data_IF_971183009232
#
_entry.id   IF_971183009232
#
_cell.length_a   1.000
_cell.length_b   1.000
_cell.length_c   1.000
_cell.angle_alpha   90.00
_cell.angle_beta   90.00
_cell.angle_gamma   90.00
#
_symmetry.space_group_name_H-M   'P 1'
#
loop_
_entity.id
_entity.type
_entity.pdbx_description
1 polymer ?
#
# COMPACT_ATOMS: atom_id res chain seq x y z
N UNK A 1 21.07 30.66 3.59
CA UNK A 1 20.96 29.48 3.62
C UNK A 1 20.56 28.45 4.68
N UNK A 2 19.39 28.15 5.19
CA UNK A 2 19.64 27.95 6.25
C UNK A 2 19.58 26.45 7.08
N UNK A 3 20.61 25.83 7.41
CA UNK A 3 20.53 24.68 7.95
C UNK A 3 20.94 24.16 9.22
N UNK A 4 20.19 22.86 9.45
CA UNK A 4 20.01 22.12 10.62
C UNK A 4 20.16 20.44 10.61
N UNK A 5 20.86 19.85 11.16
CA UNK A 5 21.13 19.17 11.90
C UNK A 5 20.10 18.16 12.38
N UNK A 6 19.25 16.69 11.64
CA UNK A 6 18.77 15.89 12.30
C UNK A 6 18.92 15.30 13.64
N UNK A 7 18.56 14.89 14.82
CA UNK A 7 18.64 15.02 16.00
C UNK A 7 18.02 13.34 16.30
N UNK A 8 16.42 13.16 16.02
CA UNK A 8 15.91 12.99 16.16
C UNK A 8 14.37 12.10 14.84
N UNK A 9 13.80 11.12 15.12
CA UNK A 9 12.16 11.04 14.47
C UNK A 9 11.05 11.26 15.33
N UNK A 10 9.57 11.45 15.43
CA UNK A 10 9.00 11.71 15.91
C UNK A 10 7.87 10.39 15.77
N UNK A 11 7.04 9.83 16.73
CA UNK A 11 5.81 9.18 16.29
C UNK A 11 5.26 9.57 14.61
N UNK A 12 5.30 10.36 13.89
CA UNK A 12 4.31 10.74 12.90
C UNK A 12 5.61 10.25 11.62
N UNK A 13 6.48 10.10 12.45
CA UNK A 13 8.12 9.59 11.27
C UNK A 13 8.56 11.05 10.77
N UNK A 14 7.96 12.21 11.62
CA UNK A 14 8.70 14.06 11.17
C UNK A 14 10.32 13.85 11.57
N UNK A 15 11.26 14.31 11.31
CA UNK A 15 12.78 14.35 11.60
C UNK A 15 12.82 16.25 12.55
N UNK A 16 13.69 15.76 13.39
CA UNK A 16 13.37 16.57 14.65
C UNK A 16 14.80 17.31 14.70
N UNK A 17 14.53 18.45 13.99
CA UNK A 17 15.90 19.30 14.94
C UNK A 17 15.95 20.46 15.75
N UNK A 18 16.76 20.84 16.50
CA UNK A 18 15.91 22.15 17.76
C UNK A 18 17.24 23.39 16.84
N UNK A 19 16.61 24.19 16.77
CA UNK A 19 16.96 25.71 16.15
C UNK A 19 16.33 26.78 17.14
N UNK A 20 17.57 27.73 17.34
CA UNK A 20 17.46 28.25 18.38
C UNK A 20 16.48 28.13 19.48
N UNK A 21 16.78 27.42 19.83
CA UNK A 21 16.23 26.45 21.30
C UNK A 21 14.67 26.07 21.16
N UNK A 22 14.05 26.01 19.45
CA UNK A 22 13.00 25.75 19.36
C UNK A 22 12.88 24.47 18.66
N UNK A 23 12.11 23.99 19.16
CA UNK A 23 12.27 22.28 18.06
C UNK A 23 10.97 22.74 16.30
N UNK A 24 12.05 21.94 15.56
CA UNK A 24 11.13 22.47 14.23
C UNK A 24 11.75 20.96 13.67
N UNK A 25 10.29 20.77 13.16
CA UNK A 25 9.90 19.58 12.41
C UNK A 25 10.09 19.88 11.11
N UNK A 26 11.16 18.87 10.18
CA UNK A 26 11.65 19.38 9.22
C UNK A 26 11.54 17.77 8.28
N UNK A 27 10.11 17.89 7.29
CA UNK A 27 9.82 16.86 6.56
C UNK A 27 11.11 16.32 5.79
N UNK A 28 10.84 14.83 5.59
CA UNK A 28 11.91 14.44 4.43
C UNK A 28 13.77 14.73 4.56
N UNK A 29 14.12 14.99 5.73
CA UNK A 29 15.24 14.17 6.53
C UNK A 29 15.00 12.64 7.07
N UNK A 30 16.53 12.78 7.83
CA UNK A 30 16.37 11.27 7.99
C UNK A 30 17.72 11.75 9.54
N UNK A 31 16.96 11.28 10.85
CA UNK A 31 18.22 11.47 11.97
C UNK A 31 19.95 11.29 11.50
N UNK A 32 20.50 11.97 11.55
CA UNK A 32 21.93 12.76 11.77
C UNK A 32 22.03 12.55 10.19
N UNK A 33 21.26 13.35 9.80
CA UNK A 33 21.72 14.46 8.33
C UNK A 33 21.79 15.82 8.89
N UNK A 34 22.44 16.39 7.77
CA UNK A 34 22.47 17.89 7.98
C UNK A 34 21.75 18.27 6.49
N UNK A 35 20.77 19.28 6.56
CA UNK A 35 19.76 19.51 5.29
C UNK A 35 19.88 20.73 5.41
N UNK A 36 19.53 21.44 4.19
CA UNK A 36 19.15 23.18 4.12
C UNK A 36 17.84 22.86 4.23
N UNK A 37 17.07 23.74 4.78
CA UNK A 37 15.57 23.43 4.77
C UNK A 37 14.93 25.28 4.89
N UNK A 38 13.71 24.90 4.33
CA UNK A 38 12.68 25.74 4.29
C UNK A 38 10.89 26.19 5.44
N UNK A 39 11.10 26.72 6.38
CA UNK A 39 10.09 27.09 6.91
C UNK A 39 8.89 26.89 6.34
N UNK A 40 8.03 26.35 6.75
CA UNK A 40 6.85 26.07 5.74
C UNK A 40 5.91 27.02 6.84
N UNK A 41 5.36 26.35 7.85
CA UNK A 41 4.93 27.04 9.16
C UNK A 41 5.75 27.56 10.33
N UNK A 42 5.33 28.23 11.12
CA UNK A 42 6.16 28.85 12.22
C UNK A 42 4.88 29.03 13.71
N UNK A 43 5.13 28.41 14.63
CA UNK A 43 4.10 28.28 15.71
C UNK A 43 4.27 28.44 17.05
N UNK A 44 3.63 28.97 18.15
CA UNK A 44 4.30 29.51 18.93
C UNK A 44 5.28 28.66 19.99
N UNK A 45 5.84 26.71 19.99
CA UNK A 45 6.69 26.34 20.88
C UNK A 45 6.98 25.15 19.76
N UNK A 46 6.67 25.34 18.19
CA UNK A 46 7.81 24.93 17.26
C UNK A 46 7.49 25.14 15.96
N UNK A 47 8.53 24.84 14.94
CA UNK A 47 7.94 25.32 13.24
C UNK A 47 8.06 24.10 12.93
N UNK A 48 7.18 23.90 11.84
CA UNK A 48 7.37 23.06 10.75
C UNK A 48 8.20 23.43 9.87
N UNK A 49 8.90 22.83 9.16
CA UNK A 49 10.01 22.97 7.91
C UNK A 49 10.23 22.09 7.02
N UNK A 50 10.35 21.88 5.36
CA UNK A 50 10.71 21.12 4.59
C UNK A 50 11.98 21.49 4.25
N UNK A 51 12.75 19.85 4.09
CA UNK A 51 14.21 19.98 3.95
C UNK A 51 14.27 20.12 2.43
N UNK A 52 15.11 21.13 1.69
CA UNK A 52 15.42 21.80 0.36
C UNK A 52 16.66 20.91 -0.23
N UNK A 53 17.58 20.49 0.70
CA UNK A 53 18.45 19.90 0.31
C UNK A 53 19.30 18.83 1.74
N UNK A 54 19.40 18.01 0.97
CA UNK A 54 20.91 16.92 1.93
C UNK A 54 21.90 17.27 1.41
N UNK A 55 22.53 17.47 3.12
CA UNK A 55 23.73 17.87 2.68
C UNK A 55 25.26 16.65 3.28
N UNK A 56 24.20 16.21 4.21
CA UNK A 56 25.45 14.91 4.18
C UNK A 56 24.48 13.91 4.75
N UNK A 57 24.06 13.01 3.47
CA UNK A 57 23.24 11.76 3.25
C UNK A 57 23.58 10.78 4.03
N UNK A 58 22.68 10.46 5.09
CA UNK A 58 22.42 9.01 5.59
C UNK A 58 21.38 7.87 5.04
N UNK A 59 21.21 7.46 3.37
CA UNK A 59 20.80 6.74 2.85
C UNK A 59 20.94 5.92 1.97
N UNK A 60 20.03 5.34 1.63
CA UNK A 60 20.23 3.90 0.91
C UNK A 60 19.48 4.05 -0.47
N UNK A 61 20.06 4.15 -1.20
CA UNK A 61 19.01 3.55 -2.57
C UNK A 61 17.87 3.19 -2.74
N UNK A 62 16.73 3.27 -3.16
CA UNK A 62 15.41 2.36 -2.65
C UNK A 62 15.79 1.45 -4.43
N UNK A 63 15.34 0.39 -3.42
CA UNK A 63 15.45 -0.98 -4.40
C UNK A 63 14.29 -0.48 -5.51
N UNK A 64 13.54 -0.19 -5.38
CA UNK A 64 11.61 0.03 -6.16
C UNK A 64 12.22 1.85 -6.90
N UNK A 65 11.77 1.41 -8.29
CA UNK A 65 11.81 2.36 -8.79
C UNK A 65 10.87 3.17 -9.22
N UNK A 66 9.42 3.08 -8.84
CA UNK A 66 8.46 3.56 -8.05
C UNK A 66 8.29 4.53 -6.87
N UNK A 67 9.53 4.12 -5.94
CA UNK A 67 9.32 4.79 -4.53
C UNK A 67 8.93 6.10 -4.27
N UNK A 68 9.00 6.82 -5.31
CA UNK A 68 8.70 8.63 -5.06
C UNK A 68 7.32 9.04 -5.52
N UNK A 69 6.63 7.49 -5.85
CA UNK A 69 5.43 7.51 -6.74
C UNK A 69 4.54 7.10 -5.92
N UNK A 70 4.44 5.91 -5.33
CA UNK A 70 3.84 4.69 -4.83
C UNK A 70 3.84 4.88 -3.55
N UNK A 71 2.38 4.53 -3.26
CA UNK A 71 2.06 4.97 -1.99
C UNK A 71 2.02 3.45 -0.95
N UNK A 72 2.66 2.81 -1.34
CA UNK A 72 3.00 1.53 -0.36
C UNK A 72 4.26 1.83 0.51
N UNK A 73 5.48 2.61 0.46
CA UNK A 73 6.10 2.47 1.00
C UNK A 73 6.45 4.48 1.38
N UNK A 74 7.31 4.46 2.36
CA UNK A 74 7.99 6.00 3.08
C UNK A 74 9.25 5.56 3.22
N UNK A 75 9.65 4.57 4.09
CA UNK A 75 11.30 4.36 4.32
C UNK A 75 12.16 3.72 3.31
N UNK A 76 12.14 3.05 2.53
CA UNK A 76 12.86 2.19 1.63
C UNK A 76 14.35 3.24 1.22
N UNK A 77 14.36 4.79 1.62
CA UNK A 77 15.33 5.32 1.20
C UNK A 77 16.18 5.47 2.96
N UNK A 78 16.11 4.14 3.90
CA UNK A 78 16.75 4.31 5.09
C UNK A 78 16.84 2.59 4.97
N UNK A 79 18.56 2.17 5.79
CA UNK A 79 18.92 0.84 5.63
C UNK A 79 17.53 0.27 6.24
N UNK A 80 17.50 -1.03 6.19
CA UNK A 80 16.53 -1.82 6.92
C UNK A 80 16.78 -1.91 8.61
N UNK A 81 18.41 -2.23 8.82
CA UNK A 81 18.59 -2.27 10.44
C UNK A 81 18.10 -1.43 10.86
N UNK A 82 18.58 0.16 10.34
CA UNK A 82 18.08 1.72 10.83
C UNK A 82 16.79 1.75 11.08
N UNK A 83 15.91 1.37 10.06
CA UNK A 83 14.33 0.96 10.33
C UNK A 83 13.93 0.90 11.34
N UNK A 84 14.41 -0.01 12.21
CA UNK A 84 14.13 -1.01 13.44
C UNK A 84 14.68 -0.51 14.15
N UNK A 85 15.62 0.18 14.59
CA UNK A 85 16.15 1.29 15.46
C UNK A 85 15.26 2.78 15.54
N UNK A 86 14.93 2.97 14.45
CA UNK A 86 13.40 4.05 14.02
C UNK A 86 12.45 3.72 15.03
N UNK A 87 11.90 2.35 14.34
CA UNK A 87 10.49 2.13 15.23
C UNK A 87 10.58 1.27 16.64
N UNK A 88 11.76 1.40 17.41
CA UNK A 88 11.92 1.06 18.61
C UNK A 88 11.88 2.71 19.21
N UNK A 89 12.76 3.54 18.86
CA UNK A 89 12.89 5.04 19.54
C UNK A 89 11.78 5.46 19.32
N UNK A 90 10.77 5.20 18.38
CA UNK A 90 8.99 5.39 18.40
C UNK A 90 8.73 5.08 19.93
N UNK A 91 8.23 4.17 20.00
CA UNK A 91 7.86 2.92 20.96
C UNK A 91 8.57 3.52 22.20
N UNK A 92 9.86 3.66 22.41
CA UNK A 92 10.10 4.54 23.73
C UNK A 92 10.01 6.00 24.01
N UNK A 93 9.86 6.77 22.71
CA UNK A 93 8.91 8.57 23.10
C UNK A 93 7.83 8.35 23.39
N UNK A 94 7.35 7.33 22.93
CA UNK A 94 5.58 7.26 23.24
C UNK A 94 5.44 6.99 24.77
N UNK A 95 6.38 5.67 25.20
CA UNK A 95 5.99 5.65 26.59
C UNK A 95 6.33 6.92 27.39
N UNK A 96 7.51 7.33 27.04
CA UNK A 96 8.18 8.51 28.27
C UNK A 96 6.97 9.84 27.89
N UNK A 97 6.38 10.13 26.46
CA UNK A 97 5.75 11.30 26.70
C UNK A 97 4.07 11.34 26.51
N UNK A 98 3.93 9.99 26.70
CA UNK A 98 1.87 10.38 26.82
C UNK A 98 1.76 9.42 28.50
N UNK A 99 2.34 8.30 28.33
CA UNK A 99 2.33 7.55 29.80
C UNK A 99 3.35 8.26 30.87
N UNK A 100 4.50 8.59 30.15
CA UNK A 100 5.33 8.80 31.37
C UNK A 100 5.92 7.76 32.26
N UNK A 101 6.21 6.33 31.66
CA UNK A 101 6.32 5.52 32.10
C UNK A 101 8.02 4.63 31.36
N UNK A 102 8.46 3.94 32.26
CA UNK A 102 9.54 3.02 31.53
C UNK A 102 9.46 1.40 31.87
N UNK A 103 9.79 0.80 31.05
CA UNK A 103 9.71 -0.60 31.04
C UNK A 103 10.60 -1.06 31.92
N UNK A 104 10.84 -2.09 33.04
CA UNK A 104 11.83 -2.48 33.63
C UNK A 104 13.04 -3.37 32.75
N UNK A 105 12.15 -4.02 31.57
CA UNK A 105 12.89 -4.31 30.70
C UNK A 105 12.67 -4.29 29.25
N UNK A 106 13.42 -3.70 28.33
CA UNK A 106 12.58 -3.47 26.91
C UNK A 106 13.36 -4.79 26.15
N UNK A 107 12.35 -5.71 25.57
CA UNK A 107 12.81 -6.47 24.55
C UNK A 107 14.03 -6.16 23.28
N UNK A 108 14.43 -7.35 22.90
CA UNK A 108 15.07 -6.88 21.73
C UNK A 108 14.04 -7.20 20.59
N UNK A 109 14.18 -6.57 19.83
CA UNK A 109 13.25 -6.15 18.20
C UNK A 109 13.22 -7.36 17.57
N UNK A 110 11.96 -7.78 17.29
CA UNK A 110 11.84 -9.09 16.15
C UNK A 110 11.99 -8.60 14.86
N UNK A 111 12.60 -8.95 13.99
CA UNK A 111 12.42 -8.38 12.42
C UNK A 111 13.07 -9.40 11.23
N UNK A 112 12.27 -9.44 10.25
CA UNK A 112 12.59 -10.27 9.29
C UNK A 112 13.43 -9.72 8.07
N UNK A 113 12.97 -10.57 6.76
CA UNK A 113 13.65 -9.98 5.81
C UNK A 113 12.91 -8.92 5.30
N UNK A 114 14.71 -8.12 4.65
CA UNK A 114 13.57 -6.85 4.37
C UNK A 114 13.14 -6.68 3.06
N UNK A 115 12.94 -7.68 2.22
CA UNK A 115 12.49 -7.70 1.05
C UNK A 115 12.22 -9.50 0.65
N UNK A 116 11.38 -9.28 -0.17
CA UNK A 116 10.31 -10.61 -0.95
C UNK A 116 9.15 -11.17 0.43
N UNK A 117 9.40 -10.24 1.37
CA UNK A 117 8.63 -10.65 2.69
C UNK A 117 7.05 -10.78 2.85
N UNK A 118 6.13 -10.04 1.38
CA UNK A 118 4.68 -9.96 1.27
C UNK A 118 4.29 -10.88 0.21
N UNK A 119 3.59 -11.79 1.01
CA UNK A 119 3.18 -12.74 -0.06
C UNK A 119 1.25 -12.82 -0.07
N UNK A 120 0.72 -11.29 0.04
CA UNK A 120 -0.42 -11.31 -0.40
C UNK A 120 -0.49 -9.78 -0.86
N UNK A 121 -0.85 -8.91 -1.61
CA UNK A 121 -1.15 -8.02 -2.58
C UNK A 121 -2.55 -7.82 -3.06
N UNK A 122 -3.15 -6.05 -2.82
CA UNK A 122 -4.02 -5.93 -3.72
C UNK A 122 -4.05 -5.13 -4.78
N UNK A 123 -3.71 -5.32 -5.79
CA UNK A 123 -3.72 -4.41 -7.02
C UNK A 123 -5.03 -4.04 -8.12
N UNK A 124 -4.91 -2.73 -7.98
CA UNK A 124 -5.57 -2.12 -8.76
C UNK A 124 -5.39 -2.08 -10.01
N UNK A 125 -6.54 -2.74 -11.37
CA UNK A 125 -6.15 -2.71 -12.49
C UNK A 125 -7.49 -1.40 -13.35
N UNK A 126 -6.79 -0.90 -14.54
CA UNK A 126 -7.04 0.09 -15.25
C UNK A 126 -6.55 -0.80 -16.34
N UNK A 127 -7.92 -0.88 -17.01
CA UNK A 127 -7.53 -1.29 -18.76
C UNK A 127 -8.11 -0.21 -19.45
N UNK A 128 -6.90 0.23 -19.95
CA UNK A 128 -7.15 0.94 -21.75
C UNK A 128 -7.52 0.85 -23.20
N UNK A 129 -7.58 1.14 -24.07
CA UNK A 129 -7.90 0.80 -25.13
C UNK A 129 -6.31 -0.30 -25.74
N UNK A 130 -5.46 0.51 -25.04
CA UNK A 130 -3.93 0.10 -25.54
C UNK A 130 -2.70 -0.33 -24.53
N UNK A 131 -3.00 0.15 -23.43
CA UNK A 131 -2.42 -0.22 -22.42
C UNK A 131 -3.38 -0.53 -21.26
N UNK A 132 -2.77 -1.68 -20.30
CA UNK A 132 -3.56 -2.26 -18.84
C UNK A 132 -2.39 -1.41 -17.89
N UNK A 133 -3.25 -0.46 -16.78
CA UNK A 133 -2.16 -0.08 -15.68
C UNK A 133 -2.56 -1.51 -14.67
N UNK A 134 -1.75 -2.13 -14.24
CA UNK A 134 -1.44 -2.74 -12.95
C UNK A 134 -0.60 -2.00 -11.76
N UNK A 135 -1.31 -1.86 -10.59
CA UNK A 135 -0.15 -1.41 -9.66
C UNK A 135 -1.46 -0.67 -8.46
N UNK A 136 -0.32 -0.25 -7.59
CA UNK A 136 -0.58 0.51 -6.31
C UNK A 136 -1.24 1.97 -6.60
N UNK A 137 -2.15 2.76 -5.43
CA UNK A 137 -2.43 3.70 -5.39
C UNK A 137 -1.51 4.95 -5.03
N UNK A 138 -1.08 6.00 -5.74
CA UNK A 138 -0.01 7.15 -5.65
C UNK A 138 0.22 7.47 -4.40
N UNK A 139 0.78 8.19 -3.55
CA UNK A 139 0.45 8.76 -1.94
C UNK A 139 -0.28 10.31 -2.26
N UNK A 140 -1.37 9.89 -1.39
CA UNK A 140 -2.41 11.39 -1.29
C UNK A 140 -2.63 11.28 -2.21
N UNK A 141 -3.44 10.20 -3.66
CA UNK A 141 -4.16 10.30 -5.10
C UNK A 141 -4.71 9.15 -5.28
N UNK A 142 -5.95 8.99 -5.67
CA UNK A 142 -6.41 7.90 -5.85
C UNK A 142 -5.42 7.38 -7.70
N UNK A 143 -4.85 8.04 -7.87
CA UNK A 143 -4.26 7.62 -9.08
C UNK A 143 -3.40 6.29 -8.85
N UNK A 144 -3.13 5.32 -10.08
CA UNK A 144 -3.00 3.79 -10.19
C UNK A 144 -1.55 4.88 -10.65
N UNK A 145 -0.11 4.16 -9.94
CA UNK A 145 0.85 3.71 -10.63
C UNK A 145 1.40 2.61 -11.04
N UNK A 146 1.68 2.47 -12.05
CA UNK A 146 1.41 1.12 -12.85
C UNK A 146 3.01 0.33 -12.56
N UNK A 147 2.92 -0.65 -11.96
CA UNK A 147 3.86 -1.61 -11.57
C UNK A 147 4.51 -2.47 -12.20
N UNK A 148 6.02 -2.41 -12.79
CA UNK A 148 6.69 -3.31 -13.35
C UNK A 148 7.40 -4.18 -12.21
N UNK A 149 7.86 -3.81 -11.38
CA UNK A 149 7.98 -5.05 -10.87
C UNK A 149 8.39 -4.21 -8.87
N UNK A 150 8.54 -5.15 -7.98
CA UNK A 150 8.14 -4.89 -6.39
C UNK A 150 9.02 -5.67 -5.29
N UNK A 151 10.27 -5.08 -5.15
CA UNK A 151 10.92 -5.68 -4.56
C UNK A 151 10.54 -6.27 -3.31
N UNK A 152 9.71 -5.91 -2.41
CA UNK A 152 9.35 -6.29 -1.45
C UNK A 152 7.91 -7.34 -1.35
N UNK A 153 6.92 -7.75 -3.08
CA UNK A 153 6.62 -8.83 -3.13
C UNK A 153 7.45 -10.20 -3.15
N UNK A 154 6.72 -11.35 -2.83
CA UNK A 154 7.24 -12.85 -2.95
C UNK A 154 7.51 -12.69 -3.82
N UNK A 155 9.13 -13.54 -4.08
CA UNK A 155 9.38 -13.57 -5.82
C UNK A 155 8.16 -14.00 -6.54
N UNK A 156 7.52 -14.96 -6.21
CA UNK A 156 6.72 -15.71 -6.74
C UNK A 156 5.26 -15.04 -7.06
N UNK A 157 5.24 -13.95 -6.80
CA UNK A 157 4.12 -12.91 -6.84
C UNK A 157 4.62 -11.68 -7.63
N UNK A 158 5.66 -11.68 -7.42
CA UNK A 158 6.71 -10.46 -7.92
C UNK A 158 6.72 -10.54 -9.87
N UNK A 159 7.40 -11.92 -10.25
CA UNK A 159 7.29 -12.25 -11.26
C UNK A 159 6.21 -12.35 -11.98
N UNK A 160 4.87 -12.75 -11.47
CA UNK A 160 3.36 -13.04 -11.76
C UNK A 160 2.86 -11.60 -12.29
N UNK A 161 3.40 -10.45 -12.04
CA UNK A 161 3.28 -9.27 -12.31
C UNK A 161 2.96 -9.30 -13.80
N UNK A 162 3.98 -9.32 -14.64
CA UNK A 162 3.73 -9.17 -16.03
C UNK A 162 3.00 -10.38 -17.19
N UNK A 163 2.96 -11.49 -16.28
CA UNK A 163 1.66 -12.51 -17.05
C UNK A 163 0.77 -11.69 -16.36
N UNK A 164 0.35 -11.15 -15.30
CA UNK A 164 -1.05 -10.94 -14.91
C UNK A 164 -1.45 -9.93 -16.09
N UNK A 165 -0.69 -8.86 -16.13
CA UNK A 165 -0.45 -7.35 -17.27
C UNK A 165 -0.67 -8.16 -18.77
N UNK A 166 -0.21 -9.14 -19.15
CA UNK A 166 -0.34 -9.79 -20.10
C UNK A 166 -2.17 -10.64 -20.62
N UNK A 167 -2.41 -10.97 -19.31
CA UNK A 167 -3.29 -11.69 -19.75
C UNK A 167 -4.73 -10.68 -19.44
N UNK A 168 -4.63 -9.25 -18.28
CA UNK A 168 -5.79 -8.55 -18.66
C UNK A 168 -5.71 -7.74 -19.85
N UNK A 169 -4.61 -7.61 -20.82
CA UNK A 169 -4.42 -6.93 -21.75
C UNK A 169 -5.30 -7.48 -22.95
N UNK A 170 -5.25 -9.11 -22.39
CA UNK A 170 -6.03 -10.17 -23.65
C UNK A 170 -7.42 -10.44 -23.26
N UNK A 171 -7.62 -9.89 -22.26
CA UNK A 171 -9.19 -9.27 -21.85
C UNK A 171 -9.48 -7.62 -22.51
N UNK A 172 -9.99 -8.61 -24.13
CA UNK A 172 -10.38 -7.46 -25.10
C UNK A 172 -11.38 -6.88 -24.28
N UNK A 173 -11.28 -5.26 -24.24
CA UNK A 173 -11.87 -4.35 -23.38
C UNK A 173 -13.14 -5.23 -22.39
N UNK A 174 -13.15 -4.60 -21.25
CA UNK A 174 -14.57 -4.95 -20.83
C UNK A 174 -15.61 -4.10 -21.50
N UNK A 175 -16.52 -4.45 -22.45
CA UNK A 175 -17.39 -3.72 -22.75
C UNK A 175 -17.81 -3.57 -21.20
N UNK A 176 -18.65 -2.42 -20.28
CA UNK A 176 -19.70 -2.36 -19.47
C UNK A 176 -20.30 -3.48 -19.70
N UNK A 177 -20.22 -4.55 -18.95
CA UNK A 177 -21.35 -5.77 -18.81
C UNK A 177 -23.03 -5.46 -19.58
N UNK A 178 -22.94 -4.84 -20.89
CA UNK A 178 -23.84 -4.72 -21.77
C UNK A 178 -24.29 -5.65 -22.20
N UNK A 179 -23.83 -6.44 -22.75
CA UNK A 179 -24.74 -7.46 -23.19
C UNK A 179 -23.81 -8.66 -23.27
N UNK A 180 -23.86 -10.00 -23.13
CA UNK A 180 -23.08 -11.49 -22.99
C UNK A 180 -24.09 -11.58 -24.84
N UNK A 181 -23.43 -11.23 -26.13
CA UNK A 181 -23.91 -11.75 -27.18
C UNK A 181 -22.77 -12.56 -28.03
N UNK A 182 -23.74 -13.25 -28.81
CA UNK A 182 -23.22 -14.44 -29.44
C UNK A 182 -22.15 -13.95 -30.52
N UNK A 183 -21.18 -14.68 -30.65
CA UNK A 183 -21.27 -16.80 -30.19
C UNK A 183 -20.56 -16.70 -28.53
N UNK A 184 -20.21 -15.64 -28.06
CA UNK A 184 -19.42 -16.12 -26.65
C UNK A 184 -20.77 -16.44 -25.64
N UNK A 185 -21.89 -16.63 -25.27
CA UNK A 185 -22.68 -16.98 -24.67
C UNK A 185 -22.31 -18.44 -23.63
N UNK A 186 -22.59 -18.14 -22.82
CA UNK A 186 -21.97 -19.14 -21.73
C UNK A 186 -22.99 -20.15 -21.33
N UNK A 187 -22.74 -21.38 -21.49
CA UNK A 187 -24.00 -21.72 -21.35
C UNK A 187 -23.90 -22.32 -19.79
N UNK A 188 -23.03 -21.70 -18.93
CA UNK A 188 -22.87 -22.35 -17.52
C UNK A 188 -21.78 -21.16 -16.84
N UNK A 189 -22.07 -20.64 -16.14
CA UNK A 189 -21.44 -19.74 -15.01
C UNK A 189 -21.43 -19.83 -14.33
N UNK A 190 -20.34 -20.31 -13.53
CA UNK A 190 -19.76 -20.64 -11.91
C UNK A 190 -19.10 -19.26 -11.43
N UNK A 191 -19.94 -18.90 -10.10
CA UNK A 191 -19.73 -17.67 -9.92
C UNK A 191 -19.24 -17.51 -8.29
N UNK A 192 -18.15 -17.02 -7.69
CA UNK A 192 -18.02 -17.19 -6.60
C UNK A 192 -16.90 -15.70 -6.13
N UNK A 193 -17.74 -15.14 -5.13
CA UNK A 193 -17.88 -13.94 -4.40
C UNK A 193 -17.39 -14.23 -3.14
N UNK A 194 -16.23 -13.30 -1.94
CA UNK A 194 -16.51 -13.38 -1.00
C UNK A 194 -17.29 -12.13 -0.36
N UNK A 195 -18.15 -11.20 -1.19
CA UNK A 195 -18.66 -10.67 -0.81
C UNK A 195 -20.11 -10.89 -1.31
N UNK A 196 -21.54 -11.00 -0.68
CA UNK A 196 -22.47 -11.86 -0.96
C UNK A 196 -23.61 -10.64 -1.35
N UNK A 197 -23.25 -9.36 -0.95
CA UNK A 197 -24.32 -7.98 -1.37
C UNK A 197 -24.15 -8.07 -3.13
N UNK A 198 -22.62 -7.87 -3.09
CA UNK A 198 -22.24 -7.31 -4.11
C UNK A 198 -22.62 -9.13 -5.52
N UNK A 199 -22.52 -9.93 -4.76
CA UNK A 199 -23.09 -11.47 -5.46
C UNK A 199 -24.23 -11.50 -6.04
N UNK A 200 -25.10 -11.06 -4.83
CA UNK A 200 -26.65 -11.14 -5.07
C UNK A 200 -27.40 -9.83 -6.56
N UNK A 201 -26.39 -8.96 -5.89
CA UNK A 201 -26.78 -7.68 -7.12
C UNK A 201 -26.58 -8.29 -8.27
N UNK A 202 -25.17 -8.54 -8.52
CA UNK A 202 -24.81 -9.40 -10.07
C UNK A 202 -25.56 -10.90 -10.65
N UNK A 203 -26.22 -11.67 -9.32
CA UNK A 203 -26.65 -12.62 -9.56
C UNK A 203 -27.97 -12.06 -10.68
N UNK A 204 -28.77 -11.03 -9.90
CA UNK A 204 -29.91 -10.77 -10.26
C UNK A 204 -29.88 -10.53 -12.35
N UNK A 205 -28.62 -9.41 -12.55
CA UNK A 205 -27.55 -8.95 -13.69
C UNK A 205 -27.99 -10.79 -14.67
N UNK A 206 -27.15 -11.72 -13.92
CA UNK A 206 -27.46 -12.18 -14.92
C UNK A 206 -29.17 -13.11 -15.10
N UNK A 207 -29.38 -13.50 -14.15
CA UNK A 207 -31.02 -13.79 -14.39
C UNK A 207 -32.07 -12.76 -14.99
N UNK A 208 -31.57 -11.46 -15.07
CA UNK A 208 -31.94 -10.53 -16.32
C UNK A 208 -31.87 -10.50 -17.80
N UNK A 209 -30.29 -11.35 -18.02
CA UNK A 209 -29.82 -11.60 -19.16
C UNK A 209 -30.34 -12.98 -19.37
N UNK A 210 -31.22 -13.98 -19.17
CA UNK A 210 -31.83 -15.33 -19.42
C UNK A 210 -30.98 -16.30 -18.77
N UNK A 211 -30.28 -16.21 -18.07
CA UNK A 211 -29.56 -17.70 -17.10
C UNK A 211 -30.55 -17.65 -15.70
N UNK A 212 -30.86 -18.92 -16.11
CA UNK A 212 -31.65 -19.60 -15.07
C UNK A 212 -30.73 -19.78 -13.56
N UNK A 213 -30.33 -19.24 -12.75
CA UNK A 213 -29.87 -19.54 -11.04
C UNK A 213 -30.42 -20.97 -10.70
N UNK A 214 -29.57 -21.97 -10.88
CA UNK A 214 -29.58 -23.27 -10.52
C UNK A 214 -29.28 -23.50 -9.16
N UNK A 215 -28.36 -23.08 -8.75
CA UNK A 215 -27.62 -23.43 -7.17
C UNK A 215 -26.77 -22.85 -6.62
N UNK A 216 -27.22 -22.35 -5.65
CA UNK A 216 -26.17 -21.35 -4.36
C UNK A 216 -25.58 -22.17 -3.39
N UNK A 217 -24.58 -21.81 -2.77
CA UNK A 217 -23.93 -22.33 -1.55
C UNK A 217 -23.00 -21.00 -1.20
N UNK A 218 -22.63 -21.26 0.22
CA UNK A 218 -21.87 -20.93 0.88
C UNK A 218 -20.50 -21.73 1.23
N UNK A 219 -19.09 -20.91 1.24
CA UNK A 219 -18.18 -21.78 1.45
C UNK A 219 -17.31 -21.31 3.29
N UNK A 220 -17.20 -21.91 4.19
CA UNK A 220 -16.67 -21.33 5.41
C UNK A 220 -15.46 -21.33 5.66
N UNK A 221 -14.73 -20.21 4.70
CA UNK A 221 -13.48 -20.53 4.51
C UNK A 221 -12.44 -19.59 6.05
N UNK A 222 -13.44 -18.69 6.78
CA UNK A 222 -12.92 -17.93 8.01
C UNK A 222 -13.91 -18.14 9.06
N UNK A 223 -13.73 -19.35 10.00
CA UNK A 223 -14.61 -19.65 10.80
C UNK A 223 -14.38 -18.14 11.79
N UNK A 224 -15.43 -18.15 12.83
CA UNK A 224 -15.41 -16.74 13.71
C UNK A 224 -15.34 -15.26 12.86
N UNK A 225 -15.71 -15.09 12.23
CA UNK A 225 -15.66 -14.08 11.18
C UNK A 225 -17.51 -13.99 10.98
N UNK A 226 -17.49 -12.69 10.25
CA UNK A 226 -19.03 -12.16 9.14
C UNK A 226 -18.47 -12.26 7.62
N UNK A 227 -17.40 -12.72 7.28
CA UNK A 227 -16.99 -13.35 5.95
C UNK A 227 -17.71 -14.15 5.87
N UNK A 228 -18.46 -13.95 4.38
CA UNK A 228 -19.34 -15.60 3.32
C UNK A 228 -18.91 -15.30 2.36
N UNK A 229 -17.67 -16.71 1.64
CA UNK A 229 -17.66 -16.89 0.64
C UNK A 229 -19.14 -17.68 -0.29
N UNK A 230 -19.34 -16.76 -1.46
CA UNK A 230 -20.58 -17.33 -2.06
C UNK A 230 -20.09 -18.20 -2.99
N UNK A 231 -20.92 -18.85 -3.50
CA UNK A 231 -21.09 -19.81 -5.02
C UNK A 231 -22.10 -19.81 -5.51
N UNK A 232 -22.59 -19.54 -6.60
CA UNK A 232 -23.49 -19.58 -7.66
C UNK A 232 -23.66 -20.36 -9.13
N UNK A 233 -23.93 -21.19 -9.26
CA UNK A 233 -24.26 -22.15 -10.72
C UNK A 233 -25.51 -21.30 -11.37
N UNK A 234 -25.43 -21.10 -12.84
CA UNK A 234 -26.39 -20.39 -13.37
C UNK A 234 -25.98 -20.75 -14.94
N UNK A 235 -27.17 -21.30 -15.70
CA UNK A 235 -27.04 -21.93 -17.31
C UNK A 235 -27.74 -21.35 -17.63
N UNK A 236 -27.46 -21.17 -19.43
CA UNK A 236 -28.33 -20.50 -20.16
C UNK A 236 -28.79 -21.64 -20.48
N UNK A 237 -30.43 -21.27 -20.93
CA UNK A 237 -31.10 -22.29 -21.78
C UNK A 237 -31.51 -21.95 -22.96
#
# INVERSE_FOLDING_TARGET
MNTATIHSIDHEGRDVARIHDKTTFITGALPQETVAYQITRSKKHHDEAQATRILTPYRTTPACPHYNQCGGYTLQHVHSNVQVAYKQRILEDQLQRLSKIRPKFLLPPIYGQAWGYRHRARLSAHHGSQHTILGFQSRRSHRIIDIQQCPILAPQLADQLGNTRALLQQLNRPRPLQTLHVPYILRRIVYVSCNPATFARDAAVLVGKGYRFRNAGIVNMFPQTAHVETVGCFDLE
#
